data_IF_776096872680
#
_entry.id   IF_776096872680
#
_cell.length_a   1.000
_cell.length_b   1.000
_cell.length_c   1.000
_cell.angle_alpha   90.00
_cell.angle_beta   90.00
_cell.angle_gamma   90.00
#
_symmetry.space_group_name_H-M   'P 1'
#
loop_
_entity.id
_entity.type
_entity.pdbx_description
1 polymer ?
#
# COMPACT_ATOMS: atom_id res chain seq x y z
N UNK A 1 6.30 -3.86 7.32
CA UNK A 1 5.22 -4.18 5.58
C UNK A 1 4.01 -3.11 5.68
N UNK A 2 3.65 -2.87 4.65
CA UNK A 2 2.48 -1.82 4.80
C UNK A 2 2.03 -1.96 2.82
N UNK A 3 0.54 -2.01 3.32
CA UNK A 3 -0.17 -1.89 1.76
C UNK A 3 -0.32 0.04 1.54
N UNK A 4 -0.20 0.34 0.64
CA UNK A 4 -0.85 1.94 -0.23
C UNK A 4 -0.48 2.64 0.87
N UNK A 5 -1.13 3.70 1.52
CA UNK A 5 -0.32 4.33 2.23
C UNK A 5 0.21 4.21 3.20
N UNK A 6 0.31 2.86 3.87
CA UNK A 6 1.17 2.40 4.56
C UNK A 6 2.28 2.04 4.09
N UNK A 7 2.39 1.32 3.11
CA UNK A 7 3.89 1.31 2.06
C UNK A 7 4.46 2.59 2.17
N UNK A 8 4.01 3.40 2.30
CA UNK A 8 4.31 4.95 2.02
C UNK A 8 5.50 5.45 2.98
N UNK A 9 4.61 4.89 4.41
CA UNK A 9 4.97 5.29 5.54
C UNK A 9 6.32 4.51 5.91
N UNK A 10 6.07 3.36 5.80
CA UNK A 10 7.15 2.35 5.52
C UNK A 10 8.25 2.95 4.98
N UNK A 11 7.87 2.99 3.57
CA UNK A 11 9.18 3.79 3.26
C UNK A 11 9.91 4.74 3.48
N UNK A 12 9.21 6.02 4.58
CA UNK A 12 9.54 7.16 4.54
C UNK A 12 10.41 6.83 6.04
N UNK A 13 10.28 5.71 7.15
CA UNK A 13 10.06 4.95 7.97
C UNK A 13 11.91 4.66 7.79
N UNK A 14 11.79 3.53 6.91
CA UNK A 14 13.11 3.22 6.20
C UNK A 14 14.06 3.69 6.07
N UNK A 15 13.89 4.88 5.25
CA UNK A 15 15.27 6.09 5.00
C UNK A 15 14.68 6.87 6.14
N UNK A 16 14.20 7.60 6.98
CA UNK A 16 14.74 8.12 8.07
C UNK A 16 15.38 7.40 9.11
N UNK A 17 15.33 5.85 9.35
CA UNK A 17 15.74 5.17 10.41
C UNK A 17 16.21 4.18 9.77
N UNK A 18 16.89 3.94 8.90
CA UNK A 18 17.91 2.22 8.36
C UNK A 18 18.11 1.77 9.76
N UNK A 19 19.00 1.71 10.47
CA UNK A 19 19.50 0.62 11.15
C UNK A 19 17.78 0.29 12.04
N UNK A 20 16.41 0.79 12.34
CA UNK A 20 15.84 0.55 12.66
C UNK A 20 14.90 -0.85 11.67
N UNK A 21 14.67 -0.57 10.62
CA UNK A 21 14.35 -1.32 9.55
C UNK A 21 15.29 -2.01 8.73
N UNK A 22 14.64 -3.32 9.15
CA UNK A 22 15.44 -5.31 9.07
C UNK A 22 15.28 -5.20 7.57
N UNK A 23 13.91 -5.12 7.10
CA UNK A 23 13.25 -5.33 5.66
C UNK A 23 11.67 -5.00 5.38
N UNK A 24 11.40 -4.71 4.58
CA UNK A 24 10.19 -4.10 3.93
C UNK A 24 9.44 -4.92 2.82
N UNK A 25 8.50 -5.22 2.88
CA UNK A 25 7.26 -5.73 2.33
C UNK A 25 6.32 -4.70 1.90
N UNK A 26 6.08 -4.25 0.66
CA UNK A 26 5.18 -3.17 0.23
C UNK A 26 4.44 -3.94 -1.03
N UNK A 27 2.82 -3.93 -0.09
CA UNK A 27 2.05 -4.00 -1.18
C UNK A 27 1.14 -3.00 -1.39
N UNK A 28 1.43 -3.22 -2.96
CA UNK A 28 0.36 -1.71 -3.96
C UNK A 28 0.88 -0.53 -3.23
N UNK A 29 2.18 -0.30 -2.59
CA UNK A 29 2.50 1.19 -1.87
C UNK A 29 2.68 2.45 -2.92
N UNK A 30 2.11 3.59 -2.28
CA UNK A 30 1.58 4.50 -2.75
C UNK A 30 3.23 5.30 -2.74
N UNK A 31 3.80 4.88 -3.90
CA UNK A 31 4.93 5.17 -4.50
C UNK A 31 4.98 6.38 -5.28
N UNK A 32 6.30 7.23 -5.56
CA UNK A 32 6.76 8.46 -6.26
C UNK A 32 5.42 8.31 -7.44
N UNK A 33 4.98 9.77 -7.59
CA UNK A 33 4.39 9.98 -9.10
C UNK A 33 4.99 9.37 -10.26
N UNK A 34 4.31 8.73 -10.66
CA UNK A 34 4.87 7.87 -12.36
C UNK A 34 4.04 8.37 -13.54
N UNK A 35 4.18 8.51 -14.39
CA UNK A 35 3.42 9.32 -15.86
C UNK A 35 2.86 7.63 -15.82
N UNK A 36 1.22 8.18 -15.90
CA UNK A 36 0.42 6.66 -16.05
C UNK A 36 -1.14 7.46 -16.28
N UNK A 37 -1.99 6.56 -16.78
CA UNK A 37 -3.10 7.31 -17.30
C UNK A 37 -4.24 6.48 -15.94
N UNK A 38 -4.47 7.54 -14.55
CA UNK A 38 -5.39 7.10 -13.30
C UNK A 38 -6.86 6.58 -13.81
N UNK A 39 -7.16 5.42 -13.18
CA UNK A 39 -8.71 5.00 -13.28
C UNK A 39 -9.63 6.21 -12.98
N UNK A 40 -10.66 6.65 -14.16
CA UNK A 40 -11.30 7.92 -13.61
C UNK A 40 -11.70 7.82 -12.70
N UNK A 41 -12.57 6.82 -11.93
CA UNK A 41 -13.17 7.00 -11.14
C UNK A 41 -12.15 7.41 -9.58
N UNK A 42 -11.30 6.78 -9.43
CA UNK A 42 -10.20 6.94 -8.21
C UNK A 42 -10.06 8.45 -9.27
N UNK A 43 -8.98 8.58 -9.93
CA UNK A 43 -9.50 10.39 -10.08
C UNK A 43 -10.35 11.19 -9.63
N UNK A 44 -11.96 10.93 -10.05
CA UNK A 44 -12.64 11.81 -9.66
C UNK A 44 -12.97 11.81 -8.10
N UNK A 45 -12.12 10.68 -7.43
CA UNK A 45 -12.75 10.19 -5.93
C UNK A 45 -11.65 11.46 -5.37
N UNK A 46 -10.11 11.62 -6.20
CA UNK A 46 -9.53 11.86 -5.42
C UNK A 46 -9.47 13.29 -5.49
N UNK A 47 -9.62 13.46 -6.58
CA UNK A 47 -10.18 15.28 -6.73
C UNK A 47 -11.71 15.82 -6.06
N UNK A 48 -12.47 15.14 -5.95
CA UNK A 48 -13.52 15.26 -4.55
C UNK A 48 -12.52 15.62 -3.71
N UNK A 49 -11.91 14.90 -3.21
CA UNK A 49 -11.46 14.87 -1.79
C UNK A 49 -9.63 16.51 -1.86
N UNK A 50 -9.43 16.25 -2.72
CA UNK A 50 -8.69 17.54 -3.10
C UNK A 50 -8.91 18.59 -2.73
N UNK A 51 -10.14 19.07 -3.50
CA UNK A 51 -11.27 20.44 -3.30
C UNK A 51 -11.91 20.35 -2.12
N UNK A 52 -11.84 21.66 -1.08
CA UNK A 52 -12.02 21.97 -0.13
C UNK A 52 -13.74 21.46 0.40
N UNK A 53 -14.55 22.37 -0.38
CA UNK A 53 -16.33 22.14 -0.61
C UNK A 53 -16.62 20.71 -1.01
N UNK A 54 -15.83 20.03 -1.78
CA UNK A 54 -16.34 18.75 -2.92
C UNK A 54 -15.95 17.94 -1.52
N UNK A 55 -14.64 18.45 -0.82
CA UNK A 55 -14.48 17.22 0.27
C UNK A 55 -15.27 17.39 1.51
N UNK A 56 -16.15 18.10 1.62
CA UNK A 56 -16.69 18.62 2.87
C UNK A 56 -18.36 17.73 2.70
N UNK A 57 -18.40 17.66 1.48
CA UNK A 57 -20.06 17.14 0.50
C UNK A 57 -19.62 15.82 0.57
N UNK A 58 -18.72 15.01 -0.06
CA UNK A 58 -18.38 13.87 0.11
C UNK A 58 -17.94 13.06 1.64
N UNK A 59 -17.51 14.26 2.59
CA UNK A 59 -16.95 13.77 3.89
C UNK A 59 -18.85 13.59 4.61
N UNK A 60 -19.27 14.57 4.11
CA UNK A 60 -20.74 14.44 4.59
C UNK A 60 -22.04 13.05 3.77
N UNK A 61 -21.82 12.95 2.77
CA UNK A 61 -22.48 11.91 2.12
C UNK A 61 -21.53 10.39 2.82
N UNK A 62 -20.87 10.57 3.16
CA UNK A 62 -19.74 9.26 3.74
C UNK A 62 -20.46 9.04 5.05
N UNK A 63 -20.68 9.89 6.01
CA UNK A 63 -20.92 9.62 7.28
C UNK A 63 -22.34 9.82 7.15
N UNK A 64 -23.32 10.00 6.35
CA UNK A 64 -24.62 9.28 6.61
C UNK A 64 -24.68 8.21 6.10
N UNK A 65 -23.45 7.09 5.17
CA UNK A 65 -23.59 6.02 4.89
C UNK A 65 -23.18 4.46 5.63
N UNK A 66 -24.32 3.55 5.81
CA UNK A 66 -24.30 2.34 6.74
C UNK A 66 -22.85 1.99 6.55
N UNK A 67 -22.11 1.44 7.40
CA UNK A 67 -20.62 0.64 6.85
C UNK A 67 -20.19 -0.31 6.18
N UNK A 68 -21.73 -0.95 6.06
CA UNK A 68 -21.89 -1.99 5.12
C UNK A 68 -21.86 -1.61 3.54
N UNK A 69 -22.08 -0.52 3.03
CA UNK A 69 -22.38 0.40 2.34
C UNK A 69 -21.05 0.68 1.88
N UNK A 70 -20.46 1.14 2.59
CA UNK A 70 -19.09 1.94 2.94
C UNK A 70 -17.84 0.65 2.60
N UNK A 71 -17.90 -0.36 2.83
CA UNK A 71 -17.28 -1.24 3.20
C UNK A 71 -17.72 -1.91 1.54
N UNK A 72 -18.46 -2.28 1.35
CA UNK A 72 -19.02 -2.60 0.21
C UNK A 72 -18.07 -1.68 -1.14
N UNK A 73 -18.27 -0.68 -1.32
CA UNK A 73 -18.05 0.37 -2.07
C UNK A 73 -16.57 0.45 -1.80
N UNK A 74 -15.51 0.10 -1.19
CA UNK A 74 -13.73 0.39 -1.07
C UNK A 74 -13.79 -0.57 -1.74
N UNK A 75 -14.23 -2.53 -1.21
CA UNK A 75 -13.95 -3.26 -1.78
C UNK A 75 -14.47 -3.81 -3.92
N UNK A 76 -15.29 -2.88 -3.91
CA UNK A 76 -15.71 -2.45 -5.43
C UNK A 76 -14.81 -1.96 -5.84
N UNK A 77 -14.51 -0.62 -5.37
CA UNK A 77 -12.56 0.01 -5.71
C UNK A 77 -11.73 -0.17 -5.54
N UNK A 78 -11.19 -1.38 -4.86
CA UNK A 78 -9.76 -1.77 -4.27
C UNK A 78 -9.62 -3.46 -4.97
N UNK A 79 -10.52 -3.97 -4.92
CA UNK A 79 -10.86 -5.27 -5.72
C UNK A 79 -10.88 -5.40 -7.16
N UNK A 80 -10.64 -6.33 -8.24
CA UNK A 80 -11.12 -6.30 -9.14
C UNK A 80 -12.50 -7.92 -9.05
N UNK A 81 -12.02 -8.76 -7.95
CA UNK A 81 -13.53 -9.20 -7.56
C UNK A 81 -13.63 -9.52 -6.40
N UNK A 82 -14.55 -8.69 -5.14
CA UNK A 82 -15.06 -8.70 -4.16
C UNK A 82 -15.28 -9.95 -3.36
N UNK A 83 -16.16 -10.77 -4.30
CA UNK A 83 -16.83 -12.09 -3.77
C UNK A 83 -15.60 -13.08 -3.23
N UNK A 84 -13.62 -12.79 -3.91
CA UNK A 84 -12.90 -13.34 -2.94
C UNK A 84 -12.36 -13.10 -1.93
N UNK A 85 -12.86 -12.11 -1.15
CA UNK A 85 -12.59 -11.80 0.30
C UNK A 85 -13.61 -12.44 0.90
N UNK A 86 -13.10 -13.24 1.91
CA UNK A 86 -13.56 -14.08 2.88
C UNK A 86 -15.07 -13.18 3.54
N UNK A 87 -15.91 -13.66 3.99
CA UNK A 87 -17.01 -13.37 4.28
C UNK A 87 -16.61 -12.64 5.84
N UNK A 88 -15.78 -13.57 6.45
CA UNK A 88 -15.60 -13.16 7.62
C UNK A 88 -14.62 -12.11 8.37
N UNK A 89 -13.94 -12.05 7.19
CA UNK A 89 -12.88 -10.43 6.66
C UNK A 89 -13.76 -9.51 6.24
N UNK A 90 -14.71 -9.42 5.32
CA UNK A 90 -15.95 -8.14 5.50
C UNK A 90 -16.33 -7.75 6.61
N UNK A 91 -17.11 -8.61 7.35
CA UNK A 91 -17.71 -8.67 8.37
C UNK A 91 -16.85 -7.89 9.33
N UNK A 92 -15.32 -8.14 9.34
CA UNK A 92 -14.33 -7.12 10.40
C UNK A 92 -14.58 -5.60 9.85
N UNK A 93 -14.12 -5.94 8.40
CA UNK A 93 -13.94 -4.75 8.08
C UNK A 93 -15.42 -3.48 8.53
N UNK A 94 -16.01 -4.39 8.63
CA UNK A 94 -17.99 -3.56 8.75
C UNK A 94 -17.55 -2.99 10.30
N UNK A 95 -17.14 -4.09 11.13
CA UNK A 95 -16.95 -3.55 12.53
C UNK A 95 -16.12 -2.86 12.81
N UNK A 96 -15.19 -2.89 12.36
CA UNK A 96 -13.78 -1.97 12.34
C UNK A 96 -14.60 -0.42 11.78
N UNK A 97 -15.22 -0.25 10.49
CA UNK A 97 -15.89 0.96 9.70
C UNK A 97 -16.81 1.64 10.69
N UNK A 98 -17.54 0.56 11.60
CA UNK A 98 -18.40 0.95 12.35
C UNK A 98 -17.78 2.06 13.69
N UNK A 99 -16.64 1.02 14.50
CA UNK A 99 -16.45 1.53 15.28
C UNK A 99 -15.48 2.50 14.78
N UNK A 100 -14.95 3.07 13.48
CA UNK A 100 -14.24 4.23 13.48
C UNK A 100 -15.50 5.40 12.78
N UNK A 101 -16.80 5.13 12.60
CA UNK A 101 -17.84 5.73 12.45
C UNK A 101 -18.40 6.38 14.02
N UNK A 102 -18.30 5.97 14.94
CA UNK A 102 -18.54 6.43 16.19
C UNK A 102 -17.22 7.43 16.55
N UNK A 103 -16.18 8.09 15.59
CA UNK A 103 -15.27 9.20 16.15
C UNK A 103 -16.20 10.51 15.21
N UNK A 104 -16.38 11.72 15.56
CA UNK A 104 -16.23 12.93 15.32
C UNK A 104 -15.62 13.32 13.84
N UNK A 105 -14.61 12.85 14.03
CA UNK A 105 -13.19 13.07 13.41
C UNK A 105 -13.14 11.89 11.76
N UNK A 106 -13.30 11.07 12.21
CA UNK A 106 -13.05 9.56 11.42
C UNK A 106 -13.17 10.15 9.70
N UNK A 107 -14.40 11.08 9.20
CA UNK A 107 -14.41 11.51 8.11
C UNK A 107 -13.30 12.90 7.46
N UNK A 108 -13.06 12.97 8.26
CA UNK A 108 -12.26 14.23 8.03
C UNK A 108 -10.49 13.94 8.16
N UNK A 109 -10.44 12.54 8.84
CA UNK A 109 -9.11 12.22 8.78
C UNK A 109 -8.85 11.27 7.34
N UNK A 110 -9.28 10.52 7.42
CA UNK A 110 -9.70 10.39 5.86
C UNK A 110 -9.87 11.42 4.73
N UNK A 111 -9.73 12.05 4.64
CA UNK A 111 -9.91 13.53 3.10
C UNK A 111 -8.36 13.75 3.60
N UNK A 112 -7.82 13.86 5.13
CA UNK A 112 -6.61 14.56 5.13
C UNK A 112 -5.73 13.47 4.95
N UNK A 113 -6.31 12.52 5.05
CA UNK A 113 -5.02 10.91 4.84
C UNK A 113 -4.77 11.23 3.04
N UNK A 114 -5.67 10.94 2.56
CA UNK A 114 -5.85 10.97 1.21
C UNK A 114 -5.07 12.42 0.31
N UNK A 115 -5.62 13.44 1.16
CA UNK A 115 -4.87 14.63 0.94
C UNK A 115 -2.84 14.11 0.78
N UNK A 116 -3.00 13.86 2.26
CA UNK A 116 -1.03 13.47 2.46
C UNK A 116 -0.83 13.04 1.36
N UNK A 117 -1.26 11.72 0.97
CA UNK A 117 -0.86 10.67 0.00
C UNK A 117 -0.49 10.99 -1.01
N UNK A 118 -1.33 12.30 -1.69
CA UNK A 118 -1.17 13.02 -2.92
C UNK A 118 0.24 13.89 -3.01
N UNK A 119 -0.12 14.90 -1.67
CA UNK A 119 1.31 15.97 -2.05
C UNK A 119 2.28 15.11 -1.57
N UNK A 120 2.70 14.23 -0.69
CA UNK A 120 3.93 13.34 -0.77
C UNK A 120 4.00 12.70 -1.84
N UNK A 121 3.50 11.51 -3.05
CA UNK A 121 3.70 11.31 -3.69
C UNK A 121 4.08 11.97 -4.89
N UNK A 122 3.93 13.13 -5.28
CA UNK A 122 4.21 14.32 -5.90
C UNK A 122 6.03 15.17 -5.69
N UNK A 123 5.77 15.07 -3.98
CA UNK A 123 7.07 15.65 -3.61
C UNK A 123 8.21 15.38 -4.02
N UNK A 124 9.31 16.53 -4.25
CA UNK A 124 10.74 15.80 -4.21
C UNK A 124 11.45 15.31 -3.29
N UNK A 125 11.11 15.33 -2.09
CA UNK A 125 11.37 14.73 -0.89
C UNK A 125 10.87 13.52 -0.51
N UNK A 126 9.67 12.77 -1.25
CA UNK A 126 9.58 11.98 -0.59
C UNK A 126 10.12 10.26 -1.99
N UNK A 127 10.80 11.40 -3.46
CA UNK A 127 11.54 10.59 -3.67
C UNK A 127 13.10 9.89 -3.61
N UNK A 128 13.17 11.47 -2.93
CA UNK A 128 14.60 11.23 -2.39
C UNK A 128 14.81 10.16 -1.18
N UNK A 129 13.60 10.46 -0.39
CA UNK A 129 13.67 9.52 0.40
C UNK A 129 13.38 7.85 0.65
N UNK A 130 12.78 7.42 -0.94
CA UNK A 130 12.58 6.18 -1.15
C UNK A 130 14.26 5.70 -1.65
N UNK A 131 14.92 6.90 -2.40
CA UNK A 131 16.47 6.41 -2.84
C UNK A 131 17.45 6.20 -1.71
N UNK A 132 16.63 6.67 -0.58
CA UNK A 132 17.75 6.43 0.04
C UNK A 132 17.63 5.58 1.14
N UNK A 133 16.72 4.55 0.85
CA UNK A 133 16.38 3.34 1.82
C UNK A 133 17.79 2.09 1.59
N UNK A 134 17.95 1.88 2.53
CA UNK A 134 19.01 0.90 2.14
C UNK A 134 18.38 -0.29 2.75
N UNK A 135 17.62 -0.69 3.44
CA UNK A 135 16.97 -2.04 3.61
C UNK A 135 16.74 -2.89 2.51
N UNK A 136 16.29 -4.15 2.92
CA UNK A 136 15.86 -4.78 1.47
C UNK A 136 14.07 -4.65 1.52
N UNK A 137 13.74 -4.99 0.63
CA UNK A 137 12.38 -4.91 0.25
C UNK A 137 12.17 -5.76 -1.01
N UNK A 138 10.67 -6.49 -0.65
CA UNK A 138 9.71 -7.15 -1.31
C UNK A 138 9.00 -6.46 -2.04
N UNK A 139 8.34 -6.11 -3.32
CA UNK A 139 7.55 -5.38 -3.87
C UNK A 139 6.47 -6.44 -3.85
N UNK A 140 4.99 -6.44 -3.71
CA UNK A 140 4.06 -6.92 -4.35
C UNK A 140 3.00 -5.94 -4.90
N UNK A 141 2.16 -6.46 -6.21
CA UNK A 141 2.14 -5.61 -6.55
C UNK A 141 0.64 -6.29 -7.56
N UNK A 142 -0.74 -5.73 -7.54
CA UNK A 142 -1.87 -6.25 -8.08
C UNK A 142 -1.97 -5.76 -9.56
N UNK A 143 -1.99 -6.42 -10.41
CA UNK A 143 -1.92 -5.99 -12.13
C UNK A 143 -2.90 -5.22 -12.24
N UNK A 144 -4.11 -5.45 -11.81
CA UNK A 144 -5.72 -4.32 -12.02
C UNK A 144 -5.83 -3.39 -10.59
N UNK A 145 -4.37 -3.26 -9.86
CA UNK A 145 -4.55 -2.01 -8.72
C UNK A 145 -5.02 -0.45 -9.76
N UNK A 146 -6.46 0.20 -9.42
CA UNK A 146 -6.88 1.17 -9.84
C UNK A 146 -6.72 2.43 -9.41
N UNK A 147 -6.13 2.31 -8.05
CA UNK A 147 -5.64 3.28 -7.07
C UNK A 147 -3.73 3.50 -7.20
N UNK A 148 -3.12 2.72 -7.70
CA UNK A 148 -1.65 2.90 -7.76
C UNK A 148 -1.38 1.58 -9.04
N UNK A 149 -1.00 2.34 -10.41
CA UNK A 149 -0.62 1.90 -11.23
C UNK A 149 0.65 1.21 -11.31
N UNK A 150 0.64 -0.52 -11.59
CA UNK A 150 1.47 -0.70 -11.58
C UNK A 150 2.95 -0.76 -11.88
N UNK A 151 2.81 0.43 -13.00
CA UNK A 151 4.23 0.97 -13.59
C UNK A 151 4.81 1.23 -12.22
N UNK A 152 3.87 2.02 -11.31
CA UNK A 152 5.14 2.47 -9.90
C UNK A 152 5.80 1.56 -8.93
N UNK A 153 5.22 0.38 -9.11
CA UNK A 153 6.26 -0.64 -8.53
C UNK A 153 7.17 -0.74 -9.42
N UNK A 154 6.83 -1.04 -10.64
CA UNK A 154 7.89 -1.51 -11.56
C UNK A 154 9.03 -0.15 -11.82
N UNK A 155 8.83 1.50 -11.62
CA UNK A 155 9.95 2.39 -10.86
C UNK A 155 10.76 2.18 -10.26
N UNK A 156 10.29 1.43 -8.65
CA UNK A 156 10.91 1.06 -7.36
C UNK A 156 11.82 0.40 -8.08
N UNK A 157 11.02 -0.73 -8.65
CA UNK A 157 12.19 -1.79 -9.32
C UNK A 157 13.88 -1.60 -9.78
N UNK A 158 13.14 -0.64 -11.17
CA UNK A 158 14.24 -0.04 -11.62
C UNK A 158 14.97 0.97 -10.72
N UNK A 159 14.58 1.57 -9.74
CA UNK A 159 15.59 2.35 -9.09
C UNK A 159 16.53 1.58 -8.13
N UNK A 160 15.78 0.60 -7.25
CA UNK A 160 16.13 -0.43 -6.35
C UNK A 160 16.57 -1.75 -7.14
N UNK A 161 17.22 -2.25 -8.18
CA UNK A 161 17.45 -3.51 -8.48
C UNK A 161 17.49 -4.56 -7.40
N UNK A 162 17.99 -4.31 -6.39
CA UNK A 162 17.71 -5.58 -5.59
C UNK A 162 16.45 -6.24 -4.87
N UNK A 163 15.18 -4.94 -5.36
CA UNK A 163 14.13 -5.51 -4.85
C UNK A 163 13.10 -6.18 -5.76
N UNK A 164 13.12 -7.26 -5.47
CA UNK A 164 12.16 -8.18 -6.27
C UNK A 164 10.69 -8.10 -6.48
N UNK A 165 10.40 -7.86 -7.03
CA UNK A 165 8.69 -7.19 -7.86
C UNK A 165 8.04 -8.53 -8.13
N UNK A 166 7.17 -9.22 -7.38
CA UNK A 166 5.88 -9.67 -7.76
C UNK A 166 5.00 -9.21 -8.11
N UNK A 167 4.33 -9.43 -9.77
CA UNK A 167 2.95 -9.19 -10.03
C UNK A 167 1.96 -9.70 -10.39
N UNK A 168 1.14 -9.69 -9.47
CA UNK A 168 0.13 -10.57 -9.29
C UNK A 168 -1.47 -10.79 -10.55
N UNK A 169 -1.20 -11.62 -10.62
CA UNK A 169 -1.92 -11.26 -12.27
C UNK A 169 -3.72 -11.06 -11.86
N UNK A 170 -4.23 -10.47 -12.08
CA UNK A 170 -5.85 -10.32 -12.21
C UNK A 170 -6.39 -9.88 -10.76
N UNK A 171 -5.23 -9.56 -10.07
CA UNK A 171 -5.34 -8.47 -8.55
C UNK A 171 -5.31 -7.28 -8.79
N UNK A 172 -6.16 -6.51 -8.04
CA UNK A 172 -6.44 -5.23 -7.44
C UNK A 172 -5.44 -4.68 -6.54
N UNK A 173 -5.75 -3.95 -5.76
CA UNK A 173 -4.83 -2.94 -4.77
C UNK A 173 -4.98 -3.74 -3.20
N UNK A 174 -5.81 -5.17 -3.04
CA UNK A 174 -5.70 -5.70 -1.61
C UNK A 174 -5.42 -7.08 -1.77
N UNK A 175 -4.09 -7.28 -2.54
CA UNK A 175 -3.36 -8.48 -3.13
C UNK A 175 -3.43 -9.47 -1.71
N UNK A 176 -3.03 -8.47 -0.32
CA UNK A 176 -3.47 -10.26 0.68
C UNK A 176 -4.85 -10.53 1.36
N UNK A 177 -5.98 -9.36 0.30
CA UNK A 177 -7.39 -10.14 0.78
C UNK A 177 -8.11 -10.78 -0.34
N UNK A 178 -7.59 -10.97 -1.78
CA UNK A 178 -8.03 -10.90 -2.88
C UNK A 178 -6.96 -12.40 -3.45
N UNK A 179 -5.67 -12.71 -3.24
CA UNK A 179 -4.96 -13.40 -3.63
C UNK A 179 -3.87 -13.40 -2.18
N UNK A 180 -4.98 -14.00 -1.08
CA UNK A 180 -3.95 -14.74 0.37
C UNK A 180 -3.12 -15.20 0.19
N UNK A 181 -2.92 -16.56 -0.32
CA UNK A 181 -2.08 -17.76 -0.42
C UNK A 181 -1.09 -17.32 -1.63
N UNK A 182 -1.36 -16.19 -2.34
CA UNK A 182 -0.48 -16.13 -3.49
C UNK A 182 0.63 -14.96 -3.21
N UNK A 183 0.22 -13.82 -2.10
CA UNK A 183 0.87 -12.06 -1.21
C UNK A 183 1.53 -13.31 0.01
N UNK A 184 0.85 -14.54 0.35
CA UNK A 184 1.63 -14.67 1.69
C UNK A 184 3.11 -16.04 0.94
N UNK A 185 2.74 -16.60 0.29
CA UNK A 185 3.48 -17.39 -0.29
C UNK A 185 4.70 -16.38 -1.29
N UNK A 186 4.69 -15.06 -1.66
CA UNK A 186 5.79 -14.18 -1.84
C UNK A 186 6.39 -13.95 -0.78
N UNK A 187 5.85 -13.40 0.31
CA UNK A 187 6.60 -13.05 1.40
C UNK A 187 7.30 -13.81 2.21
N UNK A 188 6.59 -15.11 1.95
CA UNK A 188 7.68 -16.08 3.06
C UNK A 188 8.66 -16.55 2.08
N UNK A 189 8.51 -16.74 1.04
CA UNK A 189 9.76 -17.31 -0.06
C UNK A 189 10.47 -16.25 -0.17
N UNK A 190 10.30 -14.77 0.06
CA UNK A 190 11.30 -13.73 0.24
C UNK A 190 11.91 -13.20 1.44
N UNK A 191 10.79 -13.45 2.74
CA UNK A 191 11.36 -13.68 3.60
C UNK A 191 12.72 -15.17 4.23
N UNK A 192 12.55 -16.42 3.65
CA UNK A 192 13.44 -17.43 3.81
C UNK A 192 14.72 -17.07 2.98
N UNK A 193 14.51 -16.54 1.82
CA UNK A 193 15.94 -15.68 1.03
C UNK A 193 16.52 -14.75 1.40
N UNK A 194 15.83 -13.81 2.34
CA UNK A 194 16.66 -12.56 2.71
C UNK A 194 17.46 -13.01 4.26
N UNK A 195 16.13 -13.80 4.88
CA UNK A 195 17.38 -14.46 6.05
C UNK A 195 18.54 -15.22 5.95
N UNK A 196 18.72 -16.27 4.51
CA UNK A 196 19.63 -16.57 4.06
C UNK A 196 20.63 -16.06 4.03
N UNK A 197 20.54 -14.40 3.14
CA UNK A 197 21.82 -14.01 3.17
C UNK A 197 22.29 -13.14 4.37
N UNK A 198 21.27 -12.77 4.77
CA UNK A 198 22.14 -11.93 6.43
C UNK A 198 22.50 -12.44 7.25
N UNK A 199 22.14 -14.23 7.26
CA UNK A 199 23.35 -15.18 7.79
C UNK A 199 24.59 -15.68 7.33
N UNK A 200 24.41 -15.55 5.85
CA UNK A 200 26.01 -15.89 5.26
C UNK A 200 26.57 -15.06 5.28
N UNK A 201 25.99 -13.36 5.43
CA UNK A 201 27.26 -12.71 5.55
C UNK A 201 27.33 -12.33 6.74
N UNK A 202 27.18 -12.64 7.86
CA UNK A 202 27.50 -12.84 9.51
C UNK A 202 28.70 -14.01 9.39
N UNK A 203 29.02 -14.75 8.93
CA UNK A 203 30.32 -15.65 8.80
C UNK A 203 30.99 -15.68 7.62
N UNK A 204 32.53 -14.33 7.38
CA UNK A 204 33.72 -14.89 6.90
C UNK A 204 34.56 -14.94 7.27
N UNK A 205 34.60 -15.42 8.35
CA UNK A 205 36.13 -15.74 9.35
C UNK A 205 36.01 -16.82 10.10
N UNK A 206 35.88 -18.15 9.88
CA UNK A 206 36.53 -18.99 10.66
C UNK A 206 36.47 -20.16 10.16
N UNK A 207 37.87 -20.01 9.31
CA UNK A 207 38.50 -21.17 8.96
C UNK A 207 39.86 -20.59 8.19
N UNK A 208 40.96 -20.19 8.94
CA UNK A 208 42.53 -20.97 9.01
C UNK A 208 42.69 -21.09 10.45
N UNK A 209 43.17 -21.88 11.13
CA UNK A 209 43.93 -22.59 11.64
C UNK A 209 44.51 -23.98 11.59
#
# INVERSE_FOLDING_TARGET
>A
MGNSMGGMISLLEAAAHPEAVAGLVLLDAAAPFVPALPDPAVAALFTAYALPWAGRIARARRSAMPAETLVGLMLRLCCVDPARVPPEVVAEHVRMARHRGERDAAGEDLVRAARSVLRTAAGPAYRAAVGAVRAPALLVHGQRDRLVPVAASGALARRHPTWPLEVLLGVGHLPQLEAPHETAEAVLRWLRATRHATSAAAHPLADHA
#
